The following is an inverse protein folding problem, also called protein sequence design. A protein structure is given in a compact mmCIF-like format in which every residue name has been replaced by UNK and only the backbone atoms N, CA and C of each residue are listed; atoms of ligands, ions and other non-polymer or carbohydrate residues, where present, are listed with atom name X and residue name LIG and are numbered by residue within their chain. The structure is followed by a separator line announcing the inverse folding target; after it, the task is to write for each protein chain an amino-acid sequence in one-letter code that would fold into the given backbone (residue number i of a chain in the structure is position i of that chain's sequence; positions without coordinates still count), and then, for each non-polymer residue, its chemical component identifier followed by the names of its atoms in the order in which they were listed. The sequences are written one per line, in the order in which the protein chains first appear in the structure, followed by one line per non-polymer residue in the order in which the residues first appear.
data_IF_257139814040
#
_entry.id   IF_257139814040
#
_cell.length_a   1.000
_cell.length_b   1.000
_cell.length_c   1.000
_cell.angle_alpha   90.00
_cell.angle_beta   90.00
_cell.angle_gamma   90.00
#
_symmetry.space_group_name_H-M   'P 1'
#
loop_
_entity.id
_entity.type
_entity.pdbx_description
1 polymer ?
#
# COMPACT_ATOMS: atom_id res chain seq x y z
N UNK A 1 -13.80 8.37 10.81
CA UNK A 1 -13.04 7.99 9.47
C UNK A 1 -12.69 6.33 9.42
N UNK A 2 -13.23 5.37 9.04
CA UNK A 2 -12.83 4.29 9.20
C UNK A 2 -12.40 3.58 7.51
N UNK A 3 -11.11 4.04 7.52
CA UNK A 3 -10.35 4.00 6.42
C UNK A 3 -8.87 3.68 6.31
N UNK A 4 -7.91 3.08 5.85
CA UNK A 4 -6.37 2.88 6.20
C UNK A 4 -5.68 4.05 4.96
N UNK A 5 -4.52 4.87 5.60
CA UNK A 5 -3.96 5.60 5.26
C UNK A 5 -2.31 5.16 4.96
N UNK A 6 -2.00 4.94 3.67
CA UNK A 6 -0.80 4.59 2.69
C UNK A 6 -0.01 5.47 2.53
N UNK A 7 0.94 6.73 2.93
CA UNK A 7 1.88 7.64 2.86
C UNK A 7 2.82 7.07 1.78
N UNK A 8 2.89 7.68 0.75
CA UNK A 8 3.89 7.21 -0.14
C UNK A 8 5.30 8.09 -0.05
N UNK A 9 6.29 7.54 0.95
CA UNK A 9 7.31 8.75 1.37
C UNK A 9 8.61 8.22 0.17
N UNK A 10 8.43 7.71 -1.04
CA UNK A 10 9.38 7.08 -2.04
C UNK A 10 9.76 8.47 -3.16
N UNK A 11 10.37 8.70 -3.51
CA UNK A 11 10.57 9.60 -4.65
C UNK A 11 9.97 9.38 -6.19
N UNK A 12 9.08 8.37 -6.05
CA UNK A 12 8.19 8.15 -7.29
C UNK A 12 6.76 7.84 -7.10
N UNK A 13 6.20 7.82 -8.21
CA UNK A 13 4.85 7.07 -8.35
C UNK A 13 5.05 5.97 -7.97
N UNK A 14 4.29 4.96 -7.23
CA UNK A 14 3.97 3.96 -6.92
C UNK A 14 2.62 2.93 -6.91
N UNK A 15 2.53 1.55 -7.44
CA UNK A 15 1.23 1.23 -7.24
C UNK A 15 0.99 0.78 -6.00
N UNK A 16 0.02 0.56 -5.72
CA UNK A 16 -0.49 0.00 -4.57
C UNK A 16 -1.70 -0.78 -4.45
N UNK A 17 -1.23 -2.00 -4.32
CA UNK A 17 -2.41 -3.00 -3.80
C UNK A 17 -2.58 -3.37 -3.17
N UNK A 18 -4.29 -3.18 -2.42
CA UNK A 18 -4.65 -4.36 -1.06
C UNK A 18 -5.47 -5.22 -1.14
N UNK A 19 -5.06 -6.40 -0.26
CA UNK A 19 -5.58 -7.35 -0.30
C UNK A 19 -6.39 -7.46 0.90
N UNK A 20 -7.51 -8.68 0.65
CA UNK A 20 -8.01 -9.47 1.87
C UNK A 20 -6.98 -10.58 2.17
N UNK A 21 -7.43 -11.40 3.26
CA UNK A 21 -6.47 -12.50 3.98
C UNK A 21 -6.44 -13.73 2.53
N UNK A 22 -7.73 -13.84 2.27
CA UNK A 22 -8.07 -14.44 0.66
C UNK A 22 -7.27 -14.16 -0.32
N UNK A 23 -6.28 -12.96 -0.65
CA UNK A 23 -5.98 -12.59 -2.02
C UNK A 23 -7.15 -12.12 -2.60
N UNK A 24 -7.76 -11.47 -2.03
CA UNK A 24 -9.21 -10.63 -2.78
C UNK A 24 -8.81 -9.10 -3.12
N UNK A 25 -8.70 -8.81 -3.48
CA UNK A 25 -8.50 -7.34 -4.05
C UNK A 25 -9.37 -6.51 -3.79
N UNK A 26 -9.17 -5.81 -2.84
CA UNK A 26 -10.21 -4.81 -1.95
C UNK A 26 -10.16 -3.41 -2.80
N UNK A 27 -8.43 -2.81 -2.70
CA UNK A 27 -8.58 -1.41 -3.45
C UNK A 27 -6.72 -1.54 -4.07
N UNK A 28 -6.65 -0.59 -5.04
CA UNK A 28 -5.59 -0.73 -5.78
C UNK A 28 -5.18 0.63 -6.70
N UNK A 29 -4.42 1.33 -6.74
CA UNK A 29 -4.18 2.92 -7.38
C UNK A 29 -2.66 3.08 -7.60
N UNK A 30 -2.34 3.70 -8.38
CA UNK A 30 -1.26 5.11 -8.24
C UNK A 30 -1.33 5.88 -6.83
N UNK A 31 -0.39 6.08 -6.16
CA UNK A 31 -0.50 6.89 -5.33
C UNK A 31 1.35 7.57 -5.79
N UNK A 32 1.26 9.01 -5.50
CA UNK A 32 2.31 9.88 -5.84
C UNK A 32 3.61 9.87 -5.09
N UNK A 33 4.39 10.74 -5.66
CA UNK A 33 5.95 10.78 -4.03
C UNK A 33 4.93 12.10 -3.16
N UNK A 34 5.22 11.54 -1.79
CA UNK A 34 4.71 12.21 -0.41
C UNK A 34 3.22 12.41 -0.72
N UNK A 35 2.16 11.72 -1.34
CA UNK A 35 0.95 11.81 -1.26
C UNK A 35 0.62 10.56 -0.02
N UNK A 36 -0.64 11.09 0.84
CA UNK A 36 -0.96 10.29 1.53
C UNK A 36 -2.68 9.62 0.62
N UNK A 37 -2.50 8.44 0.94
CA UNK A 37 -4.31 7.50 0.02
C UNK A 37 -4.82 7.63 0.92
N UNK A 38 -6.11 7.41 1.21
CA UNK A 38 -6.56 7.15 2.24
C UNK A 38 -7.95 5.88 1.75
N UNK A 39 -7.46 4.15 1.88
CA UNK A 39 -8.86 3.50 1.51
C UNK A 39 -9.41 4.12 2.18
N UNK A 40 -11.08 4.08 1.54
CA UNK A 40 -11.93 3.83 2.06
C UNK A 40 -13.02 2.81 1.74
N UNK A 41 -13.09 1.53 2.78
CA UNK A 41 -13.82 0.50 2.13
C UNK A 41 -14.25 -0.19 3.79
N UNK A 42 -15.22 -0.43 3.69
CA UNK A 42 -16.18 -1.15 4.79
C UNK A 42 -15.95 -2.84 4.80
N UNK A 43 -14.57 -3.08 4.34
CA UNK A 43 -13.76 -4.00 4.43
C UNK A 43 -13.02 -3.75 5.56
N UNK A 44 -12.51 -2.95 5.60
CA UNK A 44 -11.39 -2.35 7.18
C UNK A 44 -11.98 -2.80 8.76
N UNK A 45 -12.20 -3.76 9.06
CA UNK A 45 -12.79 -4.70 9.71
C UNK A 45 -12.06 -4.96 11.07
N UNK A 46 -11.96 -4.81 12.15
CA UNK A 46 -11.08 -4.70 13.45
C UNK A 46 -10.66 -6.28 13.38
N UNK A 47 -9.57 -6.47 13.76
CA UNK A 47 -9.12 -7.99 13.58
C UNK A 47 -8.67 -8.65 12.42
N UNK A 48 -9.63 -7.87 10.93
CA UNK A 48 -8.92 -8.96 9.77
C UNK A 48 -7.70 -8.37 10.01
N UNK A 49 -7.39 -9.25 8.54
CA UNK A 49 -5.54 -9.51 8.14
C UNK A 49 -6.19 -8.57 6.84
N UNK A 50 -4.89 -7.89 5.96
CA UNK A 50 -5.00 -7.52 4.77
C UNK A 50 -3.13 -8.00 4.41
N UNK A 51 -3.20 -7.95 3.13
CA UNK A 51 -1.86 -7.81 2.59
C UNK A 51 -1.87 -6.52 1.96
N UNK A 52 -0.48 -5.52 1.71
CA UNK A 52 -0.43 -4.11 1.21
C UNK A 52 1.01 -5.01 -0.13
N UNK A 53 0.59 -4.35 -1.47
CA UNK A 53 1.60 -5.00 -2.14
C UNK A 53 1.88 -3.83 -3.06
N UNK A 54 3.23 -3.33 -3.10
CA UNK A 54 3.92 -1.83 -3.51
C UNK A 54 4.30 -2.64 -4.68
N UNK A 55 4.31 -2.07 -5.91
CA UNK A 55 4.52 -2.30 -7.33
C UNK A 55 5.44 -0.73 -7.38
N UNK A 56 6.34 -0.73 -8.15
CA UNK A 56 7.47 0.16 -8.94
C UNK A 56 7.42 0.32 -10.35
N UNK A 57 7.53 1.74 -10.93
CA UNK A 57 7.45 1.68 -12.40
C UNK A 57 8.73 1.26 -12.82
N UNK A 58 8.93 -0.12 -13.59
CA UNK A 58 10.37 -0.46 -14.30
C UNK A 58 10.35 0.36 -15.65
N UNK A 59 9.55 0.48 -16.04
CA UNK A 59 9.26 1.06 -17.60
C UNK A 59 8.02 1.73 -18.03
N UNK A 60 8.22 2.95 -19.23
CA UNK A 60 7.08 3.35 -19.84
C UNK A 60 6.47 2.18 -20.40
N UNK A 61 5.10 1.80 -21.45
CA UNK A 61 4.12 2.68 -20.68
C UNK A 61 3.78 2.64 -19.05
N UNK A 62 3.75 0.78 -18.80
CA UNK A 62 3.25 0.78 -17.12
C UNK A 62 3.45 -0.57 -16.69
N UNK A 63 5.18 -0.57 -16.79
CA UNK A 63 5.62 -2.33 -16.16
C UNK A 63 5.63 -1.40 -14.52
N UNK A 64 4.98 -2.34 -14.24
CA UNK A 64 5.00 -2.38 -12.72
C UNK A 64 5.66 -3.91 -12.13
N UNK A 65 6.83 -3.47 -11.05
CA UNK A 65 7.18 -4.69 -10.46
C UNK A 65 7.21 -4.95 -8.96
N UNK A 66 6.42 -5.90 -8.63
CA UNK A 66 5.93 -6.38 -7.16
C UNK A 66 7.41 -6.31 -6.55
N UNK A 67 7.58 -5.10 -5.92
CA UNK A 67 8.85 -4.75 -4.89
C UNK A 67 8.78 -5.17 -3.46
N UNK A 68 7.75 -4.69 -3.09
CA UNK A 68 7.59 -5.00 -1.15
C UNK A 68 6.30 -5.21 -1.21
N UNK A 69 6.01 -6.36 -0.69
CA UNK A 69 4.31 -6.82 0.11
C UNK A 69 4.68 -7.39 1.67
N UNK A 70 3.27 -7.04 2.43
CA UNK A 70 3.24 -6.54 4.01
C UNK A 70 2.26 -7.47 4.56
N UNK A 71 1.78 -7.98 5.25
CA UNK A 71 0.52 -8.45 5.90
C UNK A 71 0.73 -7.52 7.34
N UNK A 72 -0.46 -6.77 7.22
CA UNK A 72 -1.09 -5.97 8.04
C UNK A 72 -2.42 -6.90 8.97
N UNK A 73 -2.37 -6.28 10.02
CA UNK A 73 -3.66 -6.23 10.90
C UNK A 73 -4.35 -5.81 11.54
N UNK A 74 -5.42 -5.18 10.99
CA UNK A 74 -6.56 -4.46 11.31
C UNK A 74 -6.20 -4.58 13.31
N UNK A 75 -5.91 -4.08 14.04
CA UNK A 75 -5.16 -3.97 15.40
C UNK A 75 -4.31 -3.35 15.62
N UNK A 76 -3.23 -2.98 14.94
CA UNK A 76 -1.88 -2.74 15.16
C UNK A 76 -1.82 -1.32 14.92
N UNK A 77 -2.30 -0.88 13.85
CA UNK A 77 -2.30 0.64 13.19
C UNK A 77 -3.42 1.54 12.14
N UNK A 78 -3.40 2.82 11.94
CA UNK A 78 -5.01 2.94 11.22
C UNK A 78 -3.49 3.58 9.53
N UNK A 79 -2.64 3.62 9.56
CA UNK A 79 -1.97 4.22 8.66
C UNK A 79 -0.48 3.29 8.85
N UNK A 80 0.09 3.64 7.35
CA UNK A 80 1.57 3.05 7.10
C UNK A 80 2.47 4.20 5.65
N UNK A 81 3.52 4.04 6.30
CA UNK A 81 4.58 4.68 5.59
C UNK A 81 5.48 3.82 4.42
N UNK A 82 5.07 3.83 3.09
CA UNK A 82 6.20 3.18 2.16
C UNK A 82 7.19 3.77 2.02
N UNK A 83 8.63 3.35 2.43
CA UNK A 83 9.68 4.64 2.43
C UNK A 83 10.53 3.52 1.83
N UNK A 84 11.29 3.98 0.76
CA UNK A 84 11.99 3.23 -0.31
C UNK A 84 12.70 4.57 -1.22
N UNK A 85 13.58 4.08 -1.66
CA UNK A 85 14.34 4.48 -3.01
C UNK A 85 14.09 4.12 -4.64
N UNK A 86 15.02 4.50 -5.28
CA UNK A 86 14.54 4.55 -7.06
C UNK A 86 14.36 2.65 -7.67
N UNK A 87 15.11 1.93 -6.57
CA UNK A 87 15.31 0.52 -6.59
C UNK A 87 14.24 -0.43 -6.02
N UNK A 88 13.41 0.04 -4.95
CA UNK A 88 12.42 -0.22 -4.09
C UNK A 88 12.52 0.50 -2.61
N UNK A 89 11.34 -0.15 -1.58
CA UNK A 89 11.55 0.12 -0.62
C UNK A 89 11.05 -0.70 0.33
N UNK A 90 10.24 -0.55 1.64
CA UNK A 90 9.71 -1.04 2.44
C UNK A 90 8.85 -0.56 3.53
N UNK A 91 8.02 -1.17 3.88
CA UNK A 91 6.28 -0.98 4.41
C UNK A 91 6.63 -0.61 6.03
N UNK A 92 6.85 0.49 6.72
CA UNK A 92 7.14 1.07 7.84
C UNK A 92 5.93 1.58 8.73
N UNK A 93 5.22 0.81 9.73
CA UNK A 93 4.31 1.69 10.73
C UNK A 93 4.50 2.58 11.08
N UNK A 94 3.90 3.53 11.63
CA UNK A 94 4.25 5.13 12.07
C UNK A 94 5.18 4.70 13.80
#
# INVERSE_FOLDING_TARGET
MAGYAVTNKTDKEVWITIYEPFDTIISYGPVKSGETWTFNKGAWAIGSTYKLLAEYPVKEPHSWTTTTRQTLRHMDFDSINLIGGPNGGYWQTP
#
